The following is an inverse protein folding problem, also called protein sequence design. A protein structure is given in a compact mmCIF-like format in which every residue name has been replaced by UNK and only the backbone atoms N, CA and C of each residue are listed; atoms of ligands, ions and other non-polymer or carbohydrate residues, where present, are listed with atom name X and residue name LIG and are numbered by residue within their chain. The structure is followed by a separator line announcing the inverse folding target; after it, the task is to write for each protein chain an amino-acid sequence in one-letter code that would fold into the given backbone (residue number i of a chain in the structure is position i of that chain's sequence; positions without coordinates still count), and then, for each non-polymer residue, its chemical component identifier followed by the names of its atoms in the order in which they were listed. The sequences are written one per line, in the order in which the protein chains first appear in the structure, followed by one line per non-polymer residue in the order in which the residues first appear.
data_IF_080231001201
#
_entry.id   IF_080231001201
#
_cell.length_a   1.000
_cell.length_b   1.000
_cell.length_c   1.000
_cell.angle_alpha   90.00
_cell.angle_beta   90.00
_cell.angle_gamma   90.00
#
_symmetry.space_group_name_H-M   'P 1'
#
loop_
_entity.id
_entity.type
_entity.pdbx_description
1 polymer ?
#
# COMPACT_ATOMS: atom_id res chain seq x y z
N UNK A 1 -7.68 -5.69 7.29
CA UNK A 1 -8.33 -5.83 6.19
C UNK A 1 -9.35 -5.31 6.34
N UNK A 2 -9.80 -4.93 4.75
CA UNK A 2 -11.25 -3.97 4.65
C UNK A 2 -12.53 -5.32 4.39
N UNK A 3 -13.53 -4.87 4.28
CA UNK A 3 -14.96 -5.40 4.01
C UNK A 3 -15.05 -6.62 2.44
N UNK A 4 -14.00 -5.87 1.55
CA UNK A 4 -13.57 -6.39 0.42
C UNK A 4 -12.44 -7.35 0.00
N UNK A 5 -11.86 -7.77 1.40
CA UNK A 5 -10.47 -8.88 1.32
C UNK A 5 -9.31 -8.22 1.56
N UNK A 6 -9.64 -6.83 0.87
CA UNK A 6 -7.48 -5.88 0.81
C UNK A 6 -7.11 -6.16 2.09
N UNK A 7 -5.75 -6.42 2.10
CA UNK A 7 -4.79 -6.30 3.07
C UNK A 7 -4.15 -5.07 3.00
N UNK A 8 -3.95 -3.82 3.25
CA UNK A 8 -3.04 -2.63 3.30
C UNK A 8 -2.03 -2.57 3.48
N UNK A 9 -0.71 -2.14 3.35
CA UNK A 9 0.75 -2.43 4.14
C UNK A 9 1.51 -0.96 3.76
N UNK A 10 1.28 -0.32 4.98
CA UNK A 10 2.83 1.11 4.93
C UNK A 10 4.27 0.11 4.90
N UNK A 11 4.61 0.04 3.68
CA UNK A 11 6.10 0.63 3.80
C UNK A 11 6.76 1.85 4.07
N UNK A 12 7.43 1.69 5.19
CA UNK A 12 8.13 3.34 5.28
C UNK A 12 9.44 3.03 4.83
N UNK A 13 10.33 2.25 4.64
CA UNK A 13 11.02 2.20 3.96
C UNK A 13 11.49 3.38 2.41
N UNK A 14 10.20 2.34 1.92
CA UNK A 14 10.00 2.73 0.55
C UNK A 14 9.05 4.15 0.14
N UNK A 15 8.32 4.65 1.49
CA UNK A 15 7.20 5.28 1.85
C UNK A 15 6.33 5.06 0.69
N UNK A 16 6.04 3.76 0.55
CA UNK A 16 4.81 3.59 0.12
C UNK A 16 3.70 2.73 0.93
N UNK A 17 2.50 3.03 0.49
CA UNK A 17 1.13 1.88 1.08
C UNK A 17 1.17 0.62 -0.52
N UNK A 18 1.19 -0.45 0.35
CA UNK A 18 0.42 -1.79 -1.18
C UNK A 18 -0.73 -2.45 -0.57
N UNK A 19 -1.39 -2.92 -1.63
CA UNK A 19 -2.61 -3.46 -1.37
C UNK A 19 -2.40 -4.93 -1.94
N UNK A 20 -3.11 -5.69 -1.15
CA UNK A 20 -2.72 -7.23 -1.51
C UNK A 20 -4.69 -7.49 -1.42
N UNK A 21 -5.15 -8.65 -2.44
CA UNK A 21 -6.37 -9.44 -2.15
C UNK A 21 -6.54 -10.54 -1.81
N UNK A 22 -6.49 -10.69 -0.79
CA UNK A 22 -6.93 -12.73 0.10
C UNK A 22 -7.36 -13.28 -1.06
N UNK A 23 -6.17 -14.41 -0.93
CA UNK A 23 -6.61 -15.16 -1.98
C UNK A 23 -5.84 -15.30 -3.64
N UNK A 24 -5.40 -14.13 -3.86
CA UNK A 24 -4.24 -13.98 -4.29
C UNK A 24 -3.02 -14.53 -3.73
N UNK A 25 -2.70 -15.47 -4.37
CA UNK A 25 -1.12 -16.56 -3.86
C UNK A 25 0.37 -15.65 -4.46
N UNK A 26 -0.02 -15.40 -5.64
CA UNK A 26 0.79 -14.96 -6.44
C UNK A 26 1.19 -13.02 -6.72
N UNK A 27 0.30 -12.37 -6.07
CA UNK A 27 0.47 -11.29 -6.06
C UNK A 27 1.19 -10.21 -4.95
N UNK A 28 2.21 -9.14 -5.85
CA UNK A 28 3.77 -8.52 -5.49
C UNK A 28 2.94 -7.12 -4.84
N UNK A 29 1.75 -7.03 -4.84
CA UNK A 29 0.83 -6.10 -3.83
C UNK A 29 0.96 -4.90 -5.07
N UNK A 30 -0.31 -4.06 -5.13
CA UNK A 30 -0.14 -3.13 -5.87
C UNK A 30 -0.06 -1.61 -5.09
N UNK A 31 0.82 -1.22 -5.27
CA UNK A 31 0.91 0.16 -4.87
C UNK A 31 -0.26 1.16 -4.98
N UNK A 32 -1.00 1.60 -4.02
CA UNK A 32 -2.07 2.26 -3.99
C UNK A 32 -1.95 3.78 -3.40
N UNK A 33 -0.95 3.84 -2.96
CA UNK A 33 -0.43 5.36 -2.11
C UNK A 33 1.03 5.69 -1.83
N UNK A 34 1.97 6.85 -1.86
CA UNK A 34 3.20 6.98 -1.96
C UNK A 34 3.95 7.29 -3.27
N UNK A 35 5.47 7.32 -3.60
CA UNK A 35 5.81 8.10 -4.31
C UNK A 35 6.67 9.13 -4.38
N UNK A 36 6.24 10.09 -3.83
CA UNK A 36 6.83 11.32 -3.01
C UNK A 36 7.68 11.50 -2.06
N UNK A 37 7.90 10.28 -1.75
CA UNK A 37 8.88 10.12 0.20
C UNK A 37 8.31 10.77 0.72
N UNK A 38 8.63 10.57 1.93
CA UNK A 38 8.26 11.08 3.64
C UNK A 38 7.49 12.32 3.70
N UNK A 39 6.57 12.85 3.76
CA UNK A 39 5.81 13.84 4.41
C UNK A 39 4.70 14.23 4.72
N UNK A 40 4.41 15.28 5.09
CA UNK A 40 2.94 15.98 5.92
C UNK A 40 1.90 16.18 4.67
N UNK A 41 2.68 16.35 3.49
CA UNK A 41 1.50 16.41 2.19
C UNK A 41 0.67 15.39 1.86
N UNK A 42 -0.55 15.76 1.34
CA UNK A 42 -1.58 14.74 0.99
C UNK A 42 -1.07 13.92 -0.28
N UNK A 43 -0.22 14.03 -1.22
CA UNK A 43 0.32 13.15 -1.92
C UNK A 43 1.78 12.49 -1.27
N UNK A 44 1.96 12.65 0.23
CA UNK A 44 3.43 11.86 0.83
C UNK A 44 3.05 11.24 1.37
N UNK A 45 3.63 10.37 1.91
CA UNK A 45 3.23 9.18 3.33
C UNK A 45 4.14 9.11 4.54
#
# INVERSE_FOLDING_TARGET
MDKHGFLYVSDQEKNEVRRWKMGEYNNEGIVVAGGNEKGTQLNQL
#
